data_IF_791421378016
#
_entry.id   IF_791421378016
#
_cell.length_a   1.000
_cell.length_b   1.000
_cell.length_c   1.000
_cell.angle_alpha   90.00
_cell.angle_beta   90.00
_cell.angle_gamma   90.00
#
_symmetry.space_group_name_H-M   'P 1'
#
loop_
_entity.id
_entity.type
_entity.pdbx_description
1 polymer ?
#
# COMPACT_ATOMS: atom_id res chain seq x y z
N UNK A 1 -5.89 -32.23 -0.25
CA UNK A 1 -5.38 -30.99 0.90
C UNK A 1 -4.02 -30.98 0.47
N UNK A 2 -3.10 -30.97 -0.76
CA UNK A 2 -1.90 -31.20 -1.09
C UNK A 2 -1.50 -29.91 -2.37
N UNK A 3 -3.33 -28.97 -2.71
CA UNK A 3 -3.19 -28.02 -3.73
C UNK A 3 -3.06 -26.55 -2.90
N UNK A 4 -3.41 -26.42 -1.44
CA UNK A 4 -3.65 -25.45 -0.89
C UNK A 4 -2.23 -24.64 -0.05
N UNK A 5 -1.86 -25.86 0.11
CA UNK A 5 0.02 -25.65 0.74
C UNK A 5 1.14 -25.33 -0.22
N UNK A 6 0.65 -25.91 -1.73
CA UNK A 6 1.34 -25.13 -2.52
C UNK A 6 0.87 -23.65 -2.83
N UNK A 7 -0.37 -23.74 -3.43
CA UNK A 7 -0.81 -22.06 -3.52
C UNK A 7 -0.27 -21.13 -2.66
N UNK A 8 -0.33 -21.61 -1.69
CA UNK A 8 0.28 -20.77 -0.58
C UNK A 8 2.00 -20.37 -0.12
N UNK A 9 2.57 -21.58 -0.97
CA UNK A 9 3.96 -21.27 -0.94
C UNK A 9 4.66 -20.82 -1.72
N UNK A 10 3.72 -20.80 -3.02
CA UNK A 10 3.89 -19.98 -4.23
C UNK A 10 3.85 -18.24 -3.94
N UNK A 11 2.36 -17.99 -2.93
CA UNK A 11 1.89 -16.35 -3.14
C UNK A 11 3.17 -16.00 -2.00
N UNK A 12 3.82 -16.75 -0.99
CA UNK A 12 5.01 -16.37 -0.11
C UNK A 12 6.03 -15.76 -0.75
N UNK A 13 6.63 -16.78 -1.81
CA UNK A 13 7.76 -16.81 -3.00
C UNK A 13 7.67 -15.47 -3.87
N UNK A 14 6.18 -15.22 -3.90
CA UNK A 14 6.17 -14.51 -5.09
C UNK A 14 6.22 -12.83 -4.19
N UNK A 15 5.85 -12.80 -2.74
CA UNK A 15 5.56 -12.00 -1.80
C UNK A 15 7.08 -10.84 -1.73
N UNK A 16 8.45 -12.24 -1.16
CA UNK A 16 9.32 -12.06 -1.25
C UNK A 16 10.08 -11.46 -2.39
N UNK A 17 9.55 -11.76 -3.67
CA UNK A 17 10.16 -11.17 -5.08
C UNK A 17 9.36 -9.34 -5.04
N UNK A 18 8.41 -9.58 -4.63
CA UNK A 18 8.21 -7.91 -4.91
C UNK A 18 8.94 -7.58 -3.81
N UNK A 19 8.88 -7.87 -2.33
CA UNK A 19 9.45 -6.72 -1.36
C UNK A 19 11.16 -6.97 -1.46
N UNK A 20 11.87 -7.60 -1.96
CA UNK A 20 13.02 -7.54 -2.43
C UNK A 20 12.71 -6.28 -3.73
N UNK A 21 12.36 -6.06 -4.78
CA UNK A 21 11.97 -5.22 -5.90
C UNK A 21 11.74 -3.68 -5.68
N UNK A 22 10.99 -3.57 -4.35
CA UNK A 22 10.84 -2.51 -3.85
C UNK A 22 11.38 -1.99 -3.09
N UNK A 23 12.08 -2.96 -2.21
CA UNK A 23 13.29 -2.38 -1.67
C UNK A 23 14.22 -1.59 -2.67
N UNK A 24 15.03 -2.69 -3.75
CA UNK A 24 16.00 -2.01 -4.57
C UNK A 24 15.17 -0.39 -4.98
N UNK A 25 14.06 -0.17 -5.26
CA UNK A 25 13.25 0.81 -5.90
C UNK A 25 13.37 1.91 -5.12
N UNK A 26 12.98 1.71 -3.34
CA UNK A 26 13.13 2.28 -2.58
C UNK A 26 14.23 2.92 -2.06
N UNK A 27 15.38 2.17 -1.97
CA UNK A 27 16.63 2.66 -1.79
C UNK A 27 17.11 3.92 -3.16
N UNK A 28 16.63 4.03 -4.44
CA UNK A 28 16.80 4.85 -5.04
C UNK A 28 15.59 6.20 -5.28
N UNK A 29 14.82 6.02 -3.86
CA UNK A 29 13.96 7.30 -4.41
C UNK A 29 15.01 8.63 -3.43
N UNK A 30 14.83 9.88 -4.17
CA UNK A 30 15.62 10.71 -3.74
C UNK A 30 14.49 11.55 -3.03
N UNK A 31 14.75 12.23 -2.30
CA UNK A 31 14.15 13.45 -1.54
C UNK A 31 14.81 14.54 -1.46
N UNK A 32 13.94 15.65 -1.97
CA UNK A 32 14.52 16.76 -1.47
C UNK A 32 15.83 17.29 -0.60
N UNK A 33 14.68 16.82 1.06
CA UNK A 33 15.36 17.28 2.48
C UNK A 33 16.19 15.84 2.36
N UNK A 34 17.08 15.15 1.43
CA UNK A 34 17.93 13.89 1.47
C UNK A 34 17.34 12.56 2.22
N UNK A 35 18.43 11.73 1.82
CA UNK A 35 17.85 10.37 2.72
C UNK A 35 16.66 10.41 3.89
N UNK A 36 15.94 9.66 3.52
CA UNK A 36 15.14 9.48 4.71
C UNK A 36 15.22 8.39 5.43
N UNK A 37 15.05 8.37 7.06
CA UNK A 37 15.40 7.28 8.29
C UNK A 37 14.91 6.10 7.75
N UNK A 38 13.55 5.91 7.46
CA UNK A 38 12.66 5.24 6.95
C UNK A 38 13.68 3.62 5.39
N UNK A 39 14.34 4.20 5.07
CA UNK A 39 15.26 3.85 3.69
C UNK A 39 16.54 2.96 4.50
N UNK A 40 16.69 3.28 5.70
CA UNK A 40 17.74 2.38 6.37
C UNK A 40 17.08 1.19 7.60
N UNK A 41 15.80 1.50 7.29
CA UNK A 41 14.87 0.68 8.34
C UNK A 41 14.20 -0.77 8.01
N UNK A 42 15.26 -1.71 7.16
CA UNK A 42 14.59 -2.89 6.38
C UNK A 42 13.76 -3.64 7.00
N UNK A 43 14.05 -4.01 8.52
CA UNK A 43 13.01 -4.53 9.39
C UNK A 43 11.52 -4.05 9.26
N UNK A 44 11.26 -2.70 9.47
CA UNK A 44 10.28 -2.16 9.87
C UNK A 44 9.47 -1.98 8.18
N UNK A 45 10.17 -1.51 6.72
CA UNK A 45 9.98 -2.09 5.53
C UNK A 45 9.22 -3.18 5.93
N UNK A 46 9.93 -4.35 5.77
CA UNK A 46 9.61 -5.73 5.27
C UNK A 46 8.16 -6.35 6.20
N UNK A 47 8.32 -5.75 7.49
CA UNK A 47 7.29 -6.20 8.03
C UNK A 47 5.88 -5.69 7.47
N UNK A 48 6.13 -3.71 7.19
CA UNK A 48 4.71 -2.89 6.37
C UNK A 48 4.47 -3.94 5.23
N UNK A 49 5.39 -4.13 4.35
CA UNK A 49 5.43 -4.70 2.75
C UNK A 49 4.76 -6.38 3.17
N UNK A 50 4.86 -6.70 3.60
CA UNK A 50 4.95 -8.26 3.64
C UNK A 50 3.32 -8.24 4.47
N UNK A 51 2.54 -7.36 5.28
CA UNK A 51 1.57 -7.55 5.64
C UNK A 51 0.56 -7.01 5.17
N UNK A 52 0.85 -5.56 3.99
CA UNK A 52 0.09 -5.29 3.19
C UNK A 52 -0.10 -6.58 1.62
N UNK A 53 0.86 -7.52 1.69
CA UNK A 53 1.21 -8.23 0.18
C UNK A 53 0.38 -9.61 0.40
N UNK A 54 0.40 -9.65 1.75
CA UNK A 54 -0.36 -11.00 2.43
C UNK A 54 -1.77 -10.77 2.37
N UNK A 55 -2.54 -10.06 1.80
CA UNK A 55 -3.67 -9.48 1.84
C UNK A 55 -4.22 -9.29 0.67
N UNK A 56 -3.42 -9.61 -0.04
CA UNK A 56 -4.11 -9.72 -1.96
C UNK A 56 -3.89 -11.42 -2.71
N UNK A 57 -5.07 -11.28 -3.25
CA UNK A 57 -4.62 -12.21 -3.75
C UNK A 57 -3.95 -12.64 -4.42
N UNK A 58 -3.61 -14.61 -5.15
CA UNK A 58 -2.29 -14.58 -5.94
C UNK A 58 -2.61 -13.91 -7.43
N UNK A 59 -3.57 -14.03 -8.13
CA UNK A 59 -3.90 -13.46 -9.30
C UNK A 59 -3.17 -11.50 -9.29
N UNK A 60 -3.40 -11.43 -8.47
CA UNK A 60 -3.05 -9.56 -8.52
C UNK A 60 -1.71 -9.87 -8.04
N UNK A 61 -1.04 -10.71 -7.10
CA UNK A 61 0.30 -10.67 -6.90
C UNK A 61 1.30 -10.54 -7.94
N UNK A 62 0.68 -11.93 -8.86
CA UNK A 62 1.87 -12.10 -9.85
C UNK A 62 1.76 -11.10 -11.18
N UNK A 63 0.49 -10.35 -11.52
CA UNK A 63 -0.09 -9.21 -12.10
C UNK A 63 1.07 -7.58 -11.59
N UNK A 64 1.43 -7.48 -10.59
CA UNK A 64 2.17 -6.86 -9.68
C UNK A 64 3.26 -6.73 -9.79
N UNK A 65 3.94 -8.27 -9.93
CA UNK A 65 5.43 -8.24 -10.36
C UNK A 65 5.78 -8.49 -11.30
N UNK A 66 4.56 -8.72 -12.24
CA UNK A 66 5.17 -8.33 -13.79
C UNK A 66 5.58 -6.64 -13.83
N UNK A 67 4.27 -5.92 -13.36
CA UNK A 67 4.52 -4.88 -13.00
C UNK A 67 6.22 -3.91 -13.16
N UNK A 68 6.55 -4.69 -11.56
CA UNK A 68 7.67 -4.11 -11.03
C UNK A 68 8.74 -4.89 -11.97
N UNK A 69 8.79 -5.83 -12.79
CA UNK A 69 9.99 -6.32 -13.90
C UNK A 69 10.28 -6.04 -14.68
N UNK A 70 8.90 -4.99 -15.22
CA UNK A 70 8.84 -4.41 -16.34
C UNK A 70 9.15 -2.94 -16.15
N UNK A 71 8.67 -2.35 -15.07
CA UNK A 71 9.56 -0.90 -14.77
C UNK A 71 10.66 -0.95 -14.28
N UNK A 72 11.61 -1.82 -14.20
CA UNK A 72 12.98 -1.62 -14.50
C UNK A 72 13.80 -2.16 -15.25
N UNK A 73 12.83 -2.71 -16.48
CA UNK A 73 13.41 -3.15 -17.95
C UNK A 73 13.10 -1.54 -18.49
N UNK A 74 12.10 -0.71 -17.84
CA UNK A 74 12.02 0.47 -19.17
C UNK A 74 12.77 1.91 -18.09
N UNK A 75 13.61 1.63 -16.95
CA UNK A 75 14.19 2.38 -16.04
C UNK A 75 13.34 3.23 -15.40
N UNK A 76 12.05 2.67 -14.90
CA UNK A 76 11.13 3.97 -13.94
C UNK A 76 11.25 2.94 -12.33
N UNK A 77 10.63 3.51 -11.86
CA UNK A 77 10.66 3.99 -10.47
C UNK A 77 8.97 3.63 -9.88
N UNK A 78 8.77 2.84 -9.62
CA UNK A 78 6.86 2.58 -9.04
C UNK A 78 6.96 3.23 -7.49
N UNK A 79 7.98 2.80 -7.13
CA UNK A 79 8.30 3.36 -5.49
C UNK A 79 8.16 4.89 -5.71
N UNK A 80 8.70 5.57 -6.27
CA UNK A 80 8.89 7.32 -6.44
C UNK A 80 8.22 7.98 -6.93
N UNK A 81 6.96 7.07 -8.30
CA UNK A 81 6.20 7.47 -8.78
C UNK A 81 5.18 7.50 -8.05
N UNK A 82 4.58 6.99 -7.04
CA UNK A 82 3.72 6.97 -5.75
C UNK A 82 4.10 8.19 -4.79
N UNK A 83 5.25 8.06 -4.58
CA UNK A 83 5.40 9.25 -3.70
C UNK A 83 5.33 11.06 -4.60
N UNK A 84 5.49 10.44 -5.94
CA UNK A 84 5.10 11.96 -6.43
C UNK A 84 4.00 12.03 -6.94
N UNK A 85 2.96 11.62 -7.16
CA UNK A 85 1.27 11.35 -7.30
C UNK A 85 0.74 12.09 -5.94
N UNK A 86 1.70 11.27 -4.93
CA UNK A 86 1.17 11.71 -3.58
C UNK A 86 1.35 13.28 -3.37
N UNK A 87 2.15 13.96 -4.15
CA UNK A 87 2.51 15.37 -3.72
C UNK A 87 1.70 16.02 -4.94
N UNK A 88 0.93 15.79 -5.51
CA UNK A 88 -0.49 16.13 -5.72
C UNK A 88 -1.34 16.96 -5.00
N UNK A 89 -1.50 16.23 -3.99
CA UNK A 89 -2.35 16.39 -2.71
C UNK A 89 -1.55 17.42 -1.49
N UNK A 90 -0.04 16.77 -1.37
CA UNK A 90 0.48 17.70 -0.02
C UNK A 90 1.25 18.78 -0.75
N UNK A 91 1.51 18.71 -1.64
CA UNK A 91 2.36 19.89 -2.40
C UNK A 91 2.16 20.09 -3.71
N UNK A 92 1.07 20.90 -4.12
CA UNK A 92 0.62 20.86 -5.66
C UNK A 92 1.51 21.68 -5.78
N UNK A 93 2.17 22.71 -6.16
CA UNK A 93 3.09 23.87 -6.20
C UNK A 93 4.58 22.93 -6.96
N UNK A 94 5.32 21.59 -5.65
CA UNK A 94 5.98 21.05 -6.60
C UNK A 94 5.55 20.23 -7.34
N UNK A 95 4.75 19.51 -6.91
CA UNK A 95 4.00 18.82 -8.22
C UNK A 95 3.79 19.28 -9.71
N UNK A 96 3.48 20.06 -9.93
CA UNK A 96 3.20 21.38 -11.20
C UNK A 96 4.58 20.69 -11.69
N UNK A 97 5.62 21.37 -11.27
CA UNK A 97 7.43 21.05 -11.84
C UNK A 97 6.78 19.76 -12.60
N UNK A 98 7.01 18.61 -11.59
CA UNK A 98 7.13 17.21 -11.93
C UNK A 98 6.17 16.18 -12.41
N UNK A 99 4.91 16.91 -12.93
CA UNK A 99 3.68 16.12 -13.22
C UNK A 99 4.06 15.45 -14.60
N UNK A 100 4.84 16.61 -15.61
CA UNK A 100 4.90 16.19 -16.57
C UNK A 100 6.12 14.77 -17.09
N UNK A 101 6.53 14.70 -16.07
CA UNK A 101 7.48 13.65 -16.22
C UNK A 101 7.17 12.45 -15.72
N UNK A 102 5.73 12.34 -15.33
CA UNK A 102 4.95 11.27 -14.55
C UNK A 102 4.19 10.76 -15.67
N UNK A 103 4.04 8.84 -15.74
CA UNK A 103 3.15 8.73 -16.17
C UNK A 103 2.06 9.39 -16.62
N UNK A 104 1.37 8.96 -17.65
CA UNK A 104 -0.26 9.55 -17.64
C UNK A 104 -1.00 8.75 -17.10
N UNK A 105 -1.96 9.13 -16.21
CA UNK A 105 -3.00 8.51 -15.12
C UNK A 105 -4.24 8.52 -16.75
N UNK A 106 -4.37 7.39 -17.37
CA UNK A 106 -6.04 6.87 -17.77
C UNK A 106 -6.98 7.13 -16.83
N UNK A 107 -8.38 7.25 -17.41
CA UNK A 107 -9.40 7.63 -17.16
C UNK A 107 -9.57 6.49 -16.95
N UNK A 108 -9.98 5.17 -17.22
CA UNK A 108 -10.36 4.02 -16.51
C UNK A 108 -9.30 3.64 -15.49
N UNK A 109 -7.84 4.39 -15.38
CA UNK A 109 -7.22 4.30 -14.32
C UNK A 109 -7.59 5.10 -13.30
N UNK A 110 -8.15 6.15 -13.21
CA UNK A 110 -8.72 7.23 -12.07
C UNK A 110 -9.76 6.27 -11.36
N UNK A 111 -10.94 5.52 -12.52
CA UNK A 111 -12.55 5.09 -12.08
C UNK A 111 -12.06 3.73 -11.53
N UNK A 112 -11.21 3.22 -11.66
CA UNK A 112 -10.77 2.15 -10.91
C UNK A 112 -10.34 2.44 -9.59
N UNK A 113 -9.66 3.19 -9.10
CA UNK A 113 -9.07 3.36 -8.08
C UNK A 113 -9.88 4.34 -7.06
N UNK A 114 -10.86 5.04 -7.74
CA UNK A 114 -11.33 5.51 -6.81
C UNK A 114 -12.13 4.56 -6.08
N UNK A 115 -12.99 3.92 -6.91
CA UNK A 115 -13.83 2.57 -6.48
C UNK A 115 -13.14 1.91 -5.44
N UNK A 116 -12.16 1.68 -5.68
CA UNK A 116 -11.07 1.20 -4.78
C UNK A 116 -11.14 1.34 -3.47
N UNK A 117 -10.55 2.83 -3.83
CA UNK A 117 -10.41 4.07 -2.26
C UNK A 117 -11.86 4.20 -1.66
N UNK A 118 -12.91 4.13 -2.41
CA UNK A 118 -13.86 4.09 -1.48
C UNK A 118 -14.80 3.19 -0.38
N UNK A 119 -14.10 1.97 -1.04
CA UNK A 119 -14.00 0.60 -0.07
C UNK A 119 -13.00 1.21 0.44
N UNK A 120 -11.54 1.28 0.86
CA UNK A 120 -11.07 0.78 1.61
C UNK A 120 -11.15 2.29 2.61
N UNK A 121 -11.21 3.31 2.13
CA UNK A 121 -11.68 4.79 3.37
C UNK A 121 -13.27 4.22 4.63
N UNK A 122 -14.29 3.35 3.95
CA UNK A 122 -14.61 2.74 4.57
C UNK A 122 -13.73 1.22 5.51
N UNK A 123 -13.63 0.43 5.12
CA UNK A 123 -12.67 -0.02 5.67
C UNK A 123 -11.70 0.27 7.17
N UNK A 124 -11.12 1.51 6.54
CA UNK A 124 -10.35 2.12 7.56
C UNK A 124 -10.73 2.76 8.55
N UNK A 125 -12.03 3.39 8.06
CA UNK A 125 -12.73 3.96 9.40
C UNK A 125 -13.39 3.48 10.47
N UNK A 126 -13.69 2.31 9.91
CA UNK A 126 -14.23 0.59 10.49
C UNK A 126 -13.17 0.26 11.47
N UNK A 127 -12.04 0.17 11.21
CA UNK A 127 -11.02 -0.24 12.08
C UNK A 127 -10.62 0.74 12.91
N UNK A 128 -10.30 1.90 12.60
CA UNK A 128 -10.36 3.13 13.68
C UNK A 128 -10.94 3.24 14.58
N UNK A 129 -12.23 3.16 14.24
CA UNK A 129 -13.35 3.26 15.51
C UNK A 129 -13.28 1.89 16.22
N UNK A 130 -12.70 0.57 16.02
CA UNK A 130 -12.44 -0.44 16.51
C UNK A 130 -11.22 -0.32 16.86
N UNK A 131 -10.14 -0.04 17.02
CA UNK A 131 -9.07 -0.05 17.59
C UNK A 131 -8.68 1.27 17.27
N UNK A 132 -8.60 2.68 18.43
CA UNK A 132 -8.42 3.70 18.35
C UNK A 132 -6.93 4.00 18.63
N UNK A 133 -6.33 3.35 19.69
CA UNK A 133 -5.28 3.31 20.73
C UNK A 133 -4.58 3.28 19.45
N UNK A 134 -4.14 2.41 18.95
CA UNK A 134 -3.35 1.96 17.94
C UNK A 134 -3.64 2.20 16.23
N UNK A 135 -4.72 2.89 16.04
CA UNK A 135 -4.42 3.62 14.88
C UNK A 135 -4.36 5.33 14.83
N UNK A 136 -4.38 5.84 16.64
CA UNK A 136 -4.35 7.32 16.65
C UNK A 136 -2.59 7.26 16.21
N UNK A 137 -1.71 6.92 16.28
CA UNK A 137 -0.40 7.24 15.73
C UNK A 137 -0.18 7.07 14.73
N UNK A 138 -1.00 6.35 13.89
CA UNK A 138 -0.97 6.22 12.52
C UNK A 138 -1.25 7.57 11.65
N UNK A 139 -1.79 7.36 10.34
CA UNK A 139 -2.21 8.54 8.85
C UNK A 139 -3.54 8.90 9.16
N UNK A 140 -3.90 10.21 9.34
CA UNK A 140 -5.06 10.71 9.01
C UNK A 140 -6.01 9.87 7.86
N UNK A 141 -7.19 10.00 7.96
CA UNK A 141 -8.01 8.83 7.49
C UNK A 141 -8.06 10.37 5.94
N UNK A 142 -8.39 10.95 5.61
CA UNK A 142 -9.08 11.83 4.86
C UNK A 142 -7.59 12.94 4.03
N UNK A 143 -7.99 13.10 2.46
CA UNK A 143 -7.11 13.99 2.02
C UNK A 143 -6.63 15.53 2.74
N UNK A 144 -7.87 15.54 3.14
CA UNK A 144 -8.52 17.30 3.83
C UNK A 144 -7.82 17.98 5.07
N UNK A 145 -6.44 16.57 5.30
CA UNK A 145 -5.82 16.61 7.05
C UNK A 145 -4.46 16.25 5.94
N UNK A 146 -4.38 16.49 4.80
CA UNK A 146 -2.85 16.49 4.22
C UNK A 146 -1.95 17.74 4.54
N UNK A 147 -0.33 17.46 4.61
CA UNK A 147 1.02 18.41 4.82
C UNK A 147 1.48 18.22 4.10
N UNK A 148 2.53 19.05 3.55
CA UNK A 148 4.04 18.41 3.40
C UNK A 148 4.77 17.41 3.89
N UNK A 149 4.18 17.16 5.38
CA UNK A 149 5.14 16.64 6.17
C UNK A 149 4.24 15.12 6.64
N UNK A 150 3.02 15.26 6.45
CA UNK A 150 2.11 14.36 6.69
C UNK A 150 1.05 14.25 5.40
N UNK A 151 1.05 13.12 4.92
CA UNK A 151 -0.52 12.46 3.70
C UNK A 151 -1.28 11.50 4.62
N UNK A 152 -2.54 11.64 4.25
CA UNK A 152 -3.37 10.69 4.71
C UNK A 152 -3.10 9.12 4.40
N UNK A 153 -4.16 8.51 4.99
CA UNK A 153 -4.61 7.27 4.14
C UNK A 153 -5.01 7.09 2.85
N UNK A 154 -5.96 8.30 2.40
CA UNK A 154 -6.45 8.55 0.64
C UNK A 154 -5.55 8.36 -0.07
N UNK A 155 -4.57 9.54 0.47
CA UNK A 155 -3.80 10.06 -0.56
C UNK A 155 -2.46 9.30 -0.79
N UNK A 156 -2.09 8.18 0.11
CA UNK A 156 -0.89 7.31 0.19
C UNK A 156 -1.61 6.23 -0.90
N UNK A 157 -2.81 5.56 -0.10
CA UNK A 157 -3.65 4.66 -1.55
C UNK A 157 -3.21 5.17 -2.83
N UNK A 158 -3.74 6.37 -2.98
CA UNK A 158 -4.28 7.07 -4.41
C UNK A 158 -2.91 6.95 -4.97
N UNK A 159 -1.81 7.14 -4.39
CA UNK A 159 -0.43 7.22 -5.08
C UNK A 159 0.14 5.95 -5.50
N UNK A 160 -0.13 5.08 -4.43
CA UNK A 160 0.13 3.94 -4.63
C UNK A 160 -0.79 2.98 -5.79
N UNK A 161 -1.74 3.09 -5.72
CA UNK A 161 -2.54 2.57 -7.10
C UNK A 161 -2.20 3.06 -8.28
N UNK A 162 -2.17 4.27 -8.17
CA UNK A 162 -1.59 5.17 -9.65
C UNK A 162 -0.40 4.05 -10.15
N UNK A 163 0.03 3.71 -9.44
CA UNK A 163 1.51 3.16 -9.57
C UNK A 163 1.39 1.92 -10.19
N UNK A 164 0.00 0.99 -10.25
CA UNK A 164 0.20 -0.25 -10.60
C UNK A 164 -0.18 -0.21 -12.57
N UNK A 165 0.01 -1.22 -12.99
CA UNK A 165 -0.84 -1.17 -13.91
C UNK A 165 -2.37 -1.21 -14.18
N UNK A 166 -3.27 -1.25 -15.39
CA UNK A 166 -4.77 -1.12 -15.36
C UNK A 166 -4.94 -2.75 -15.17
N UNK A 167 -4.06 -4.01 -15.83
CA UNK A 167 -4.46 -5.16 -15.36
C UNK A 167 -4.65 -4.95 -14.04
N UNK A 168 -3.26 -4.74 -13.25
CA UNK A 168 -3.06 -5.05 -11.84
C UNK A 168 -4.28 -4.45 -10.91
N UNK A 169 -4.40 -3.08 -11.54
CA UNK A 169 -5.97 -2.60 -10.92
C UNK A 169 -7.35 -3.53 -10.83
N UNK A 170 -7.53 -3.60 -12.10
CA UNK A 170 -8.83 -4.48 -12.33
C UNK A 170 -8.49 -5.65 -11.56
N UNK A 171 -7.54 -6.74 -11.67
CA UNK A 171 -7.67 -7.82 -10.38
C UNK A 171 -7.63 -7.56 -9.49
N UNK A 172 -7.21 -6.32 -8.94
CA UNK A 172 -7.47 -6.26 -7.11
C UNK A 172 -8.54 -5.75 -7.03
N UNK A 173 -9.39 -4.81 -7.93
CA UNK A 173 -10.51 -4.72 -7.66
C UNK A 173 -11.70 -5.39 -7.72
N UNK A 174 -11.74 -6.54 -8.25
CA UNK A 174 -12.39 -7.38 -8.09
C UNK A 174 -12.71 -8.45 -7.08
N UNK A 175 -10.77 -8.01 -6.76
CA UNK A 175 -10.51 -9.00 -5.46
C UNK A 175 -11.18 -8.34 -4.06
N UNK A 176 -11.11 -7.17 -4.57
CA UNK A 176 -11.55 -6.12 -3.36
C UNK A 176 -13.56 -6.13 -3.21
N UNK A 177 -14.13 -6.39 -4.05
CA UNK A 177 -15.36 -6.43 -4.35
C UNK A 177 -15.76 -7.80 -3.62
N UNK A 178 -15.04 -8.78 -3.79
CA UNK A 178 -15.02 -10.10 -3.38
C UNK A 178 -15.66 -9.97 -2.26
N UNK A 179 -14.33 -9.44 -1.62
CA UNK A 179 -13.98 -9.52 -0.32
C UNK A 179 -14.90 -8.69 0.52
N UNK A 180 -15.16 -7.36 -0.06
CA UNK A 180 -16.47 -6.69 0.85
C UNK A 180 -17.68 -7.64 0.35
N UNK A 181 -17.99 -8.57 -0.76
CA UNK A 181 -19.43 -9.00 -0.46
C UNK A 181 -18.95 -10.54 0.45
N UNK A 182 -17.85 -10.78 0.91
CA UNK A 182 -17.68 -11.99 1.81
C UNK A 182 -17.58 -11.16 3.39
N UNK A 183 -18.36 -9.46 3.88
CA UNK A 183 -18.04 -9.12 4.97
C UNK A 183 -16.67 -9.02 5.59
N UNK A 184 -15.59 -8.97 4.37
CA UNK A 184 -13.74 -8.95 4.61
C UNK A 184 -13.33 -7.82 4.67
N UNK A 185 -13.14 -7.43 5.93
CA UNK A 185 -12.43 -6.08 5.90
C UNK A 185 -10.88 -5.96 5.73
N UNK A 186 -9.95 -5.94 4.61
CA UNK A 186 -8.64 -5.73 4.41
C UNK A 186 -8.19 -4.74 4.85
N UNK A 187 -8.43 -3.75 5.63
CA UNK A 187 -7.61 -2.84 6.65
C UNK A 187 -7.60 -3.20 7.36
N UNK A 188 -8.30 -4.09 8.65
CA UNK A 188 -8.71 -4.84 9.61
C UNK A 188 -7.44 -5.91 9.39
N UNK A 189 -7.65 -6.74 8.39
CA UNK A 189 -6.54 -7.83 7.92
C UNK A 189 -5.03 -7.62 8.17
N UNK A 190 -5.25 -6.38 7.44
CA UNK A 190 -3.49 -5.81 7.15
C UNK A 190 -2.91 -5.44 8.72
N UNK A 191 -3.84 -4.95 9.47
CA UNK A 191 -3.58 -4.30 10.59
C UNK A 191 -3.05 -5.47 11.76
N UNK A 192 -4.01 -6.33 11.62
CA UNK A 192 -3.84 -7.61 12.33
C UNK A 192 -2.58 -8.29 12.24
N UNK A 193 -2.20 -8.71 10.60
CA UNK A 193 -1.06 -8.59 10.00
C UNK A 193 0.77 -7.85 11.06
N UNK A 194 0.15 -6.80 10.61
CA UNK A 194 1.49 -5.75 11.65
C UNK A 194 1.64 -6.07 12.80
N UNK A 195 0.55 -5.73 14.02
CA UNK A 195 0.48 -5.82 15.05
C UNK A 195 1.01 -7.50 15.42
N UNK A 196 0.74 -8.80 14.55
CA UNK A 196 1.48 -9.81 14.63
C UNK A 196 2.56 -10.21 14.40
N UNK A 197 3.16 -9.31 13.62
CA UNK A 197 4.46 -9.17 13.04
C UNK A 197 5.31 -8.08 14.07
N UNK A 198 4.58 -7.15 14.87
CA UNK A 198 5.32 -6.45 15.52
C UNK A 198 5.53 -7.21 17.34
N UNK A 199 4.93 -8.60 17.36
CA UNK A 199 5.11 -9.12 18.64
C UNK A 199 3.48 -9.16 19.22
N UNK A 200 2.63 -8.77 18.75
CA UNK A 200 1.40 -8.70 19.45
C UNK A 200 0.83 -10.15 19.01
N UNK A 201 0.09 -10.44 20.33
CA UNK A 201 -0.95 -11.57 19.47
C UNK A 201 -2.66 -11.54 18.92
N UNK A 202 -2.74 -10.45 19.28
CA UNK A 202 -4.38 -10.17 18.54
C UNK A 202 -4.43 -8.25 18.17
N UNK A 203 -5.17 -7.77 17.64
CA UNK A 203 -5.68 -6.42 17.77
C UNK A 203 -5.77 -6.04 18.90
N UNK A 204 -6.61 -6.76 19.37
CA UNK A 204 -7.17 -6.27 21.12
C UNK A 204 -6.06 -6.39 22.37
N UNK A 205 -5.10 -7.20 21.85
CA UNK A 205 -4.03 -7.36 22.78
C UNK A 205 -2.65 -5.79 22.56
N UNK A 206 -2.72 -5.61 21.28
CA UNK A 206 -2.32 -4.31 20.96
C UNK A 206 -2.84 -2.97 21.21
N UNK A 207 -4.04 -3.10 21.43
CA UNK A 207 -4.71 -2.21 21.69
C UNK A 207 -5.21 -1.52 23.50
N UNK A 208 -4.73 -2.91 23.84
CA UNK A 208 -4.75 -2.84 25.32
C UNK A 208 -3.66 -2.02 26.07
N UNK A 209 -2.38 -2.91 25.64
CA UNK A 209 -0.76 -2.81 25.37
C UNK A 209 0.08 -1.43 24.85
N UNK A 210 -0.84 -0.55 23.77
CA UNK A 210 -0.60 0.87 23.54
C UNK A 210 -1.17 1.83 24.32
N UNK A 211 -2.37 1.67 25.03
CA UNK A 211 -2.77 2.63 26.49
C UNK A 211 -1.64 2.78 27.54
N UNK A 212 -0.59 1.93 27.34
CA UNK A 212 0.19 1.74 28.89
C UNK A 212 1.16 2.41 28.67
#
# INVERSE_FOLDING_TARGET
>A
MNGNNEDEEIKQNIIQQIITREWEFFQNVHNTGGRASCQDNYEEFNIMRSSQWEIFSLPTLRSYLDDLVLAKYRDRNPVMEKYAYMMKYSAPKEYEEIESFLPVISERKREITEKIIKIYLKWEAETMRKYPVITDKGRKLYSESDTPEHTSIETYLRGELFSYSEKTLQLYYDYVKDCKNENKNLAEINLENIVRKKGYNSLEDAENKSGL
#
